data_IF_152138459145
#
_entry.id   IF_152138459145
#
_cell.length_a   1.000
_cell.length_b   1.000
_cell.length_c   1.000
_cell.angle_alpha   90.00
_cell.angle_beta   90.00
_cell.angle_gamma   90.00
#
_symmetry.space_group_name_H-M   'P 1'
#
loop_
_entity.id
_entity.type
_entity.pdbx_description
1 polymer ?
#
# COMPACT_ATOMS: atom_id res chain seq x y z
N UNK A 1 -0.76 -27.40 9.39
CA UNK A 1 -1.38 -26.71 8.67
C UNK A 1 -0.50 -26.03 7.37
N UNK A 2 -1.14 -26.21 6.12
CA UNK A 2 -0.11 -25.59 5.21
C UNK A 2 -1.03 -24.86 3.84
N UNK A 3 -0.93 -23.81 3.19
CA UNK A 3 -0.86 -22.79 2.85
C UNK A 3 -0.04 -22.33 1.56
N UNK A 4 -0.88 -22.60 0.01
CA UNK A 4 -0.40 -22.47 -1.09
C UNK A 4 -1.19 -21.24 -1.54
N UNK A 5 -0.26 -20.39 -1.92
CA UNK A 5 -1.13 -19.32 -2.52
C UNK A 5 -0.61 -19.34 -3.91
N UNK A 6 -1.45 -19.45 -5.30
CA UNK A 6 -1.50 -19.40 -6.28
C UNK A 6 -1.86 -17.99 -7.52
N UNK A 7 -0.82 -17.45 -7.98
CA UNK A 7 -0.41 -16.39 -8.67
C UNK A 7 -0.85 -16.56 -9.96
N UNK A 8 -1.38 -15.93 -11.18
CA UNK A 8 -1.32 -15.94 -12.57
C UNK A 8 -1.17 -14.48 -12.75
N UNK A 9 -0.83 -14.72 -14.02
CA UNK A 9 -1.52 -13.46 -14.83
C UNK A 9 -2.80 -13.66 -15.44
N UNK A 10 -3.96 -12.53 -16.22
CA UNK A 10 -5.00 -12.79 -16.44
C UNK A 10 -4.53 -13.46 -17.54
N UNK A 11 -5.92 -14.77 -18.03
CA UNK A 11 -6.14 -15.70 -18.94
C UNK A 11 -4.90 -16.75 -19.34
N UNK A 12 -4.17 -17.01 -18.33
CA UNK A 12 -2.98 -18.29 -18.52
C UNK A 12 -3.52 -19.34 -17.72
N UNK A 13 -4.86 -19.37 -17.26
CA UNK A 13 -5.37 -21.16 -16.96
C UNK A 13 -5.08 -21.35 -15.65
N UNK A 14 -5.18 -20.09 -14.80
CA UNK A 14 -4.35 -20.26 -13.40
C UNK A 14 -5.67 -20.92 -12.08
N UNK A 15 -7.03 -20.21 -12.73
CA UNK A 15 -8.04 -20.46 -11.72
C UNK A 15 -7.99 -22.28 -12.21
N UNK A 16 -8.12 -22.60 -13.17
CA UNK A 16 -8.49 -24.24 -13.48
C UNK A 16 -7.30 -25.06 -12.75
N UNK A 17 -5.79 -24.80 -12.85
CA UNK A 17 -4.74 -25.02 -12.34
C UNK A 17 -4.59 -25.37 -10.72
N UNK A 18 -5.10 -23.97 -9.94
CA UNK A 18 -5.35 -23.92 -8.73
C UNK A 18 -6.16 -24.81 -8.14
N UNK A 19 -7.59 -24.83 -8.81
CA UNK A 19 -8.91 -25.82 -8.46
C UNK A 19 -8.56 -27.66 -8.99
N UNK A 20 -7.54 -27.55 -10.00
CA UNK A 20 -7.06 -28.88 -9.83
C UNK A 20 -6.17 -29.55 -9.32
N UNK A 21 -5.32 -28.53 -8.73
CA UNK A 21 -3.91 -28.61 -7.44
C UNK A 21 -5.09 -29.03 -6.23
N UNK A 22 -5.87 -28.09 -6.03
CA UNK A 22 -6.77 -28.32 -4.41
C UNK A 22 -7.51 -29.87 -4.26
N UNK A 23 -7.91 -30.11 -5.56
CA UNK A 23 -8.48 -31.62 -5.72
C UNK A 23 -7.30 -32.31 -5.89
N UNK A 24 -6.29 -32.32 -5.99
CA UNK A 24 -5.35 -33.63 -6.14
C UNK A 24 -4.84 -33.43 -4.74
N UNK A 25 -4.56 -32.64 -3.97
CA UNK A 25 -4.26 -32.58 -2.52
C UNK A 25 -5.25 -32.51 -1.64
N UNK A 26 -6.35 -32.75 -2.11
CA UNK A 26 -8.16 -33.13 -1.28
C UNK A 26 -7.74 -31.86 -0.48
N UNK A 27 -7.53 -30.87 -0.64
CA UNK A 27 -7.47 -29.54 -0.21
C UNK A 27 -8.78 -28.77 -0.65
N UNK A 28 -9.10 -26.85 0.52
CA UNK A 28 -9.66 -26.43 0.00
C UNK A 28 -9.38 -25.32 -1.33
N UNK A 29 -9.86 -24.96 -1.93
CA UNK A 29 -9.52 -23.88 -3.14
C UNK A 29 -10.39 -22.53 -2.32
N UNK A 30 -9.79 -21.59 -2.44
CA UNK A 30 -10.00 -20.42 -1.83
C UNK A 30 -10.10 -19.26 -2.83
N UNK A 31 -10.53 -19.01 -3.81
CA UNK A 31 -10.71 -17.83 -5.29
C UNK A 31 -11.41 -16.42 -4.56
N UNK A 32 -11.46 -15.95 -5.51
CA UNK A 32 -12.68 -14.56 -5.02
C UNK A 32 -13.75 -14.86 -5.01
N UNK A 33 -14.06 -15.82 -5.53
CA UNK A 33 -15.60 -16.07 -5.32
C UNK A 33 -16.76 -16.14 -4.41
N UNK A 34 -15.15 -17.46 -4.06
CA UNK A 34 -15.57 -18.14 -2.32
C UNK A 34 -15.59 -17.33 -1.21
N UNK A 35 -14.01 -16.28 -1.43
CA UNK A 35 -13.86 -15.46 -0.19
C UNK A 35 -15.08 -14.31 -0.11
N UNK A 36 -15.17 -13.89 -1.61
CA UNK A 36 -16.65 -12.44 -1.43
C UNK A 36 -18.04 -13.28 -1.48
N UNK A 37 -18.28 -14.24 -1.37
CA UNK A 37 -19.43 -15.08 -0.70
C UNK A 37 -19.30 -15.47 0.46
N UNK A 38 -18.08 -15.27 0.92
CA UNK A 38 -18.40 -15.71 2.72
C UNK A 38 -18.49 -14.40 3.09
N UNK A 39 -17.55 -13.38 2.67
CA UNK A 39 -17.59 -11.67 3.37
C UNK A 39 -19.09 -11.60 3.55
N UNK A 40 -20.01 -11.60 2.01
CA UNK A 40 -21.23 -11.29 1.73
C UNK A 40 -22.08 -12.36 3.41
N UNK A 41 -21.80 -13.18 3.50
CA UNK A 41 -22.46 -14.14 4.79
C UNK A 41 -22.69 -13.75 6.19
N UNK A 42 -21.16 -12.48 5.98
CA UNK A 42 -21.29 -12.44 7.41
C UNK A 42 -21.25 -10.87 7.31
N UNK A 43 -22.12 -10.46 6.60
CA UNK A 43 -23.16 -9.27 6.39
C UNK A 43 -22.15 -7.64 5.70
N UNK A 44 -21.28 -8.16 4.77
CA UNK A 44 -20.64 -7.37 3.60
C UNK A 44 -21.39 -7.59 2.62
N UNK A 45 -21.41 -5.72 1.96
CA UNK A 45 -21.73 -5.50 0.89
C UNK A 45 -21.32 -5.87 -0.64
N UNK A 46 -21.67 -7.02 -1.35
CA UNK A 46 -21.03 -7.27 -2.44
C UNK A 46 -21.17 -6.68 -3.38
N UNK A 47 -21.73 -5.34 -3.62
CA UNK A 47 -21.22 -3.92 -4.16
C UNK A 47 -19.98 -3.32 -4.11
N UNK A 48 -20.03 -2.89 -2.91
CA UNK A 48 -18.71 -2.70 -2.12
C UNK A 48 -17.60 -3.50 -2.12
N UNK A 49 -17.89 -4.73 -1.76
CA UNK A 49 -16.72 -5.68 -2.14
C UNK A 49 -16.16 -5.82 -3.54
N UNK A 50 -16.77 -5.66 -4.67
CA UNK A 50 -16.42 -5.69 -5.46
C UNK A 50 -15.61 -4.27 -6.43
N UNK A 51 -16.65 -2.84 -5.81
CA UNK A 51 -16.06 -1.89 -6.43
C UNK A 51 -14.64 -1.77 -5.27
N UNK A 52 -14.46 -2.49 -4.79
CA UNK A 52 -12.76 -2.23 -3.72
C UNK A 52 -12.31 -3.12 -4.28
N UNK A 53 -12.11 -4.05 -4.78
CA UNK A 53 -11.23 -4.71 -5.49
C UNK A 53 -10.80 -3.87 -6.98
N UNK A 54 -11.67 -3.54 -7.78
CA UNK A 54 -11.71 -2.54 -8.96
C UNK A 54 -11.04 -1.54 -8.66
N UNK A 55 -11.16 -1.34 -7.53
CA UNK A 55 -10.90 0.68 -6.99
C UNK A 55 -11.40 2.13 -7.64
N UNK A 56 -12.83 1.65 -8.06
CA UNK A 56 -13.83 2.41 -8.39
C UNK A 56 -14.91 2.92 -7.44
N UNK A 57 -15.15 4.41 -7.45
CA UNK A 57 -16.45 4.96 -6.72
C UNK A 57 -16.39 4.34 -5.13
N UNK A 58 -15.20 4.29 -4.81
CA UNK A 58 -15.10 3.87 -3.46
C UNK A 58 -13.70 5.19 -2.95
N UNK A 59 -13.75 5.95 -1.93
CA UNK A 59 -13.58 6.46 -1.04
C UNK A 59 -12.25 6.08 -0.09
N UNK A 60 -10.70 6.09 -0.31
CA UNK A 60 -9.96 5.23 -0.06
C UNK A 60 -10.19 5.11 1.54
N UNK A 61 -10.50 5.19 2.34
CA UNK A 61 -10.85 4.70 3.57
C UNK A 61 -12.03 3.52 3.41
N UNK A 62 -12.95 3.88 2.72
CA UNK A 62 -14.22 2.64 2.54
C UNK A 62 -13.32 1.58 1.66
N UNK A 63 -12.56 1.66 0.76
CA UNK A 63 -11.58 0.88 -0.03
C UNK A 63 -11.29 -0.28 1.06
N UNK A 64 -10.17 0.14 1.93
CA UNK A 64 -9.34 0.32 3.12
C UNK A 64 -10.44 -0.42 3.77
N UNK A 65 -11.62 -0.81 4.34
CA UNK A 65 -11.88 -1.32 5.08
C UNK A 65 -12.79 -2.00 4.55
N UNK A 66 -13.25 -2.39 3.18
CA UNK A 66 -13.66 -3.68 2.90
C UNK A 66 -12.83 -4.51 2.29
N UNK A 67 -11.65 -4.29 2.18
CA UNK A 67 -9.94 -5.13 1.61
C UNK A 67 -9.99 -6.15 3.31
N UNK A 68 -9.72 -5.20 4.01
CA UNK A 68 -9.84 -5.86 5.68
C UNK A 68 -10.43 -6.52 5.72
N UNK A 69 -11.81 -6.73 5.55
CA UNK A 69 -12.88 -7.52 5.80
C UNK A 69 -12.90 -8.53 5.12
N UNK A 70 -12.59 -8.25 4.09
CA UNK A 70 -11.66 -9.75 3.08
C UNK A 70 -10.39 -10.19 3.44
N UNK A 71 -9.82 -10.15 3.84
CA UNK A 71 -8.51 -10.28 4.92
C UNK A 71 -9.01 -10.90 6.07
N UNK A 72 -9.68 -10.71 6.90
CA UNK A 72 -10.34 -10.92 7.97
C UNK A 72 -11.61 -12.34 7.88
N UNK A 73 -12.00 -12.42 6.14
CA UNK A 73 -12.48 -13.73 6.15
C UNK A 73 -11.55 -14.87 5.42
N UNK A 74 -11.01 -14.48 4.87
CA UNK A 74 -9.60 -15.44 4.63
C UNK A 74 -8.88 -15.61 5.81
N UNK A 75 -8.44 -15.00 6.58
CA UNK A 75 -7.87 -15.54 7.69
C UNK A 75 -8.99 -16.85 8.68
N UNK A 76 -10.24 -16.30 8.49
CA UNK A 76 -10.88 -17.48 9.25
C UNK A 76 -11.19 -18.90 7.87
N UNK A 77 -10.97 -18.29 6.92
CA UNK A 77 -10.87 -20.06 5.49
C UNK A 77 -9.38 -20.64 6.29
N UNK A 78 -8.38 -19.83 5.75
CA UNK A 78 -7.02 -20.14 6.33
C UNK A 78 -7.23 -21.30 7.61
N UNK A 79 -7.56 -20.88 8.78
CA UNK A 79 -7.46 -21.28 10.17
C UNK A 79 -7.99 -22.61 9.91
N UNK A 80 -8.69 -23.18 9.14
CA UNK A 80 -9.59 -24.33 9.18
C UNK A 80 -8.67 -25.47 8.67
N UNK A 81 -7.78 -25.23 7.88
CA UNK A 81 -6.99 -26.40 7.67
C UNK A 81 -6.08 -26.17 6.28
N UNK A 82 -5.60 -27.01 5.87
CA UNK A 82 -4.70 -27.06 4.45
C UNK A 82 -5.80 -26.37 3.00
N UNK A 83 -4.89 -25.19 2.31
CA UNK A 83 -5.92 -24.42 1.67
C UNK A 83 -4.72 -23.95 0.22
N UNK A 84 -5.19 -23.97 -0.96
CA UNK A 84 -4.95 -23.35 -2.25
C UNK A 84 -5.38 -22.09 -2.25
N UNK A 85 -5.22 -21.08 -2.52
CA UNK A 85 -5.61 -19.60 -2.24
C UNK A 85 -4.97 -18.73 -3.85
N UNK A 86 -6.24 -18.31 -4.40
CA UNK A 86 -5.75 -18.07 -5.83
C UNK A 86 -6.27 -16.83 -6.12
N UNK A 87 -5.63 -16.20 -6.91
CA UNK A 87 -5.52 -14.47 -7.24
C UNK A 87 -5.84 -13.86 -5.81
N UNK A 88 -7.16 -12.86 -5.77
CA UNK A 88 -7.38 -11.74 -4.95
C UNK A 88 -6.92 -12.58 -3.55
N UNK A 89 -7.70 -13.59 -3.28
CA UNK A 89 -7.42 -14.69 -2.05
C UNK A 89 -5.73 -14.21 -1.83
N UNK A 90 -4.85 -15.06 -2.71
CA UNK A 90 -3.51 -15.61 -3.05
C UNK A 90 -2.54 -13.83 -2.68
N UNK A 91 -3.63 -12.68 -3.06
CA UNK A 91 -3.10 -11.30 -2.53
C UNK A 91 -2.65 -10.97 -1.44
N UNK A 92 -3.74 -11.61 -0.85
CA UNK A 92 -4.27 -10.74 0.52
C UNK A 92 -3.70 -11.13 1.67
N UNK A 93 -2.82 -12.51 1.18
CA UNK A 93 -2.09 -13.27 2.41
C UNK A 93 -0.67 -12.70 2.46
N UNK A 94 -0.62 -11.77 3.80
CA UNK A 94 0.52 -10.84 4.35
C UNK A 94 1.30 -11.29 5.27
N UNK A 95 1.54 -12.95 4.89
CA UNK A 95 2.66 -13.61 5.62
C UNK A 95 4.12 -14.06 5.03
N UNK A 96 4.65 -14.57 5.68
CA UNK A 96 6.13 -14.30 5.54
C UNK A 96 6.28 -15.88 4.48
N UNK A 97 7.82 -15.00 4.05
CA UNK A 97 8.51 -16.61 3.07
C UNK A 97 8.91 -17.46 4.50
N UNK A 98 7.85 -18.58 3.60
CA UNK A 98 8.12 -19.89 4.55
C UNK A 98 7.12 -20.45 5.39
N UNK A 99 5.71 -19.65 5.39
CA UNK A 99 4.65 -19.73 6.22
C UNK A 99 3.41 -19.84 4.71
N UNK A 100 4.11 -19.67 3.95
CA UNK A 100 3.25 -19.71 2.35
C UNK A 100 3.88 -20.12 0.94
N UNK A 101 3.50 -21.09 0.53
CA UNK A 101 4.30 -21.23 -0.61
C UNK A 101 3.53 -20.92 -1.43
N UNK A 102 4.30 -19.74 -2.53
CA UNK A 102 3.99 -19.11 -3.30
C UNK A 102 4.57 -19.58 -4.71
N UNK A 103 3.22 -19.72 -5.58
CA UNK A 103 3.39 -20.27 -6.99
C UNK A 103 2.98 -19.74 -7.61
N UNK A 104 3.35 -19.17 -9.43
CA UNK A 104 3.55 -18.62 -10.29
C UNK A 104 3.24 -19.54 -11.62
N UNK A 105 1.78 -19.22 -11.58
CA UNK A 105 1.47 -19.49 -13.32
C UNK A 105 1.25 -18.68 -14.05
N UNK A 106 2.44 -18.99 -15.20
CA UNK A 106 2.92 -18.20 -16.56
C UNK A 106 2.94 -19.13 -17.24
N UNK A 107 2.42 -18.26 -18.75
CA UNK A 107 2.70 -18.65 -20.07
C UNK A 107 2.64 -17.39 -21.06
N UNK A 108 3.30 -17.97 -21.93
CA UNK A 108 3.65 -16.93 -23.11
C UNK A 108 2.64 -15.51 -23.61
N UNK A 109 3.02 -14.88 -23.53
CA UNK A 109 1.58 -13.78 -24.14
C UNK A 109 0.82 -14.08 -25.20
N UNK A 110 1.26 -15.15 -26.00
CA UNK A 110 0.73 -15.51 -27.36
C UNK A 110 -0.19 -16.85 -27.12
N UNK A 111 0.26 -17.34 -26.20
CA UNK A 111 -0.79 -18.24 -25.75
C UNK A 111 -2.15 -17.52 -24.59
N UNK A 112 -2.06 -16.52 -23.89
CA UNK A 112 -3.15 -16.04 -23.20
C UNK A 112 -4.10 -15.09 -23.99
N UNK A 113 -2.78 -14.61 -25.38
CA UNK A 113 -3.75 -13.99 -25.98
C UNK A 113 -4.61 -15.07 -26.91
N UNK A 114 -4.53 -16.52 -27.45
CA UNK A 114 -4.94 -17.36 -27.42
C UNK A 114 -6.02 -17.58 -27.17
N UNK A 115 -5.68 -18.14 -25.63
CA UNK A 115 -6.80 -18.22 -24.23
C UNK A 115 -8.17 -17.10 -24.57
N UNK A 116 -7.94 -15.44 -25.02
CA UNK A 116 -8.77 -14.87 -25.18
C UNK A 116 -9.56 -14.60 -26.12
N UNK A 117 -9.09 -15.18 -27.09
CA UNK A 117 -9.51 -15.31 -28.89
C UNK A 117 -10.62 -16.34 -28.83
N UNK A 118 -10.33 -17.43 -27.90
CA UNK A 118 -10.80 -18.70 -27.61
C UNK A 118 -12.30 -18.61 -26.89
N UNK A 119 -12.09 -17.92 -26.05
CA UNK A 119 -13.45 -17.63 -24.95
C UNK A 119 -13.83 -16.80 -24.56
N UNK A 120 -13.24 -15.22 -25.33
CA UNK A 120 -14.71 -13.94 -25.18
C UNK A 120 -14.77 -13.56 -26.79
N UNK A 121 -14.59 -14.53 -28.21
CA UNK A 121 -14.44 -14.40 -28.80
C UNK A 121 -13.63 -13.02 -29.59
N UNK A 122 -12.72 -12.35 -29.13
CA UNK A 122 -12.67 -11.24 -29.54
C UNK A 122 -10.90 -11.62 -30.18
N UNK A 123 -10.80 -10.58 -31.72
CA UNK A 123 -9.60 -10.90 -32.06
C UNK A 123 -8.66 -10.19 -32.42
N UNK A 124 -7.17 -9.97 -33.02
CA UNK A 124 -6.57 -9.17 -33.64
C UNK A 124 -6.25 -8.22 -32.40
N UNK A 125 -6.80 -6.83 -33.22
CA UNK A 125 -6.15 -5.83 -31.50
C UNK A 125 -7.52 -5.59 -30.56
N UNK A 126 -8.86 -6.12 -30.97
CA UNK A 126 -9.46 -5.97 -29.98
C UNK A 126 -9.19 -7.04 -28.46
N UNK A 127 -8.92 -8.66 -28.89
CA UNK A 127 -8.21 -8.86 -28.13
C UNK A 127 -7.29 -9.12 -27.52
N UNK A 128 -5.94 -7.59 -27.97
CA UNK A 128 -4.64 -7.35 -27.42
C UNK A 128 -5.55 -6.23 -26.30
N UNK A 129 -6.28 -5.09 -26.95
CA UNK A 129 -6.71 -4.09 -26.37
C UNK A 129 -7.43 -4.91 -25.06
N UNK A 130 -8.66 -5.77 -24.95
CA UNK A 130 -8.84 -6.57 -23.81
C UNK A 130 -8.05 -7.13 -22.75
N UNK A 131 -6.55 -7.75 -23.21
CA UNK A 131 -5.95 -7.93 -22.47
C UNK A 131 -5.14 -7.37 -22.00
N UNK A 132 -4.61 -6.12 -22.68
CA UNK A 132 -4.08 -5.16 -21.67
C UNK A 132 -4.55 -4.39 -21.00
N UNK A 133 -5.99 -4.15 -21.32
CA UNK A 133 -6.95 -3.75 -20.17
C UNK A 133 -6.42 -4.63 -18.34
N UNK A 134 -6.71 -6.06 -18.99
CA UNK A 134 -6.73 -6.79 -17.71
C UNK A 134 -5.25 -6.57 -16.74
N UNK A 135 -4.08 -6.80 -17.54
CA UNK A 135 -2.92 -6.62 -17.27
C UNK A 135 -2.70 -5.40 -16.79
N UNK A 136 -3.47 -4.09 -17.07
CA UNK A 136 -3.16 -2.79 -16.46
C UNK A 136 -3.63 -2.55 -14.80
N UNK A 137 -5.50 -3.59 -14.78
CA UNK A 137 -6.06 -3.70 -13.63
C UNK A 137 -5.40 -4.48 -12.92
N UNK A 138 -4.63 -6.06 -12.55
CA UNK A 138 -3.91 -6.20 -12.45
C UNK A 138 -2.72 -5.40 -11.64
N UNK A 139 -2.00 -5.13 -12.51
CA UNK A 139 -0.98 -3.69 -11.80
C UNK A 139 -1.00 -2.99 -10.77
N UNK A 140 -2.65 -2.30 -11.30
CA UNK A 140 -2.85 -1.37 -10.41
C UNK A 140 -3.43 -2.23 -8.95
N UNK A 141 -4.05 -3.06 -9.24
CA UNK A 141 -4.30 -3.89 -7.77
C UNK A 141 -3.09 -4.39 -6.64
N UNK A 142 -1.88 -4.86 -7.73
CA UNK A 142 -0.45 -5.17 -7.04
C UNK A 142 0.22 -3.83 -6.58
N UNK A 143 0.08 -2.98 -7.15
CA UNK A 143 0.44 -1.48 -6.93
C UNK A 143 -0.33 -1.18 -5.75
N UNK A 144 -1.56 -1.30 -5.17
CA UNK A 144 -2.38 -0.92 -4.18
C UNK A 144 -1.92 -1.62 -3.11
N UNK A 145 -1.97 -3.23 -3.74
CA UNK A 145 -1.26 -3.88 -1.93
C UNK A 145 -0.19 -3.80 -1.51
N UNK A 146 0.88 -3.85 -2.50
CA UNK A 146 2.35 -4.03 -2.31
C UNK A 146 3.34 -2.57 -2.70
N UNK A 147 2.40 -1.64 -2.77
CA UNK A 147 2.98 -0.72 -3.29
C UNK A 147 4.63 -1.17 -4.47
N UNK A 148 4.48 -2.01 -4.93
CA UNK A 148 5.27 -2.75 -6.50
C UNK A 148 4.92 -2.41 -7.45
N UNK A 149 6.04 -1.92 -8.32
CA UNK A 149 5.38 -1.37 -9.85
C UNK A 149 5.39 -2.96 -10.53
N UNK A 150 6.30 -3.86 -10.05
CA UNK A 150 6.57 -5.16 -11.04
C UNK A 150 5.20 -5.85 -10.92
N UNK A 151 4.03 -5.40 -10.48
CA UNK A 151 2.68 -6.02 -10.32
C UNK A 151 2.51 -7.16 -9.70
N UNK A 152 4.13 -8.07 -9.28
CA UNK A 152 4.09 -9.56 -8.55
C UNK A 152 4.59 -9.11 -6.71
N UNK A 153 3.79 -10.70 -6.08
CA UNK A 153 4.21 -10.17 -5.00
C UNK A 153 6.02 -10.59 -4.45
N UNK A 154 6.19 -10.05 -3.34
CA UNK A 154 8.16 -10.40 -3.38
C UNK A 154 8.00 -11.81 -3.57
N UNK A 155 8.59 -12.50 -4.33
CA UNK A 155 9.25 -13.68 -4.61
C UNK A 155 8.49 -15.02 -4.66
N UNK A 156 8.73 -16.22 -5.79
CA UNK A 156 7.87 -17.28 -6.06
C UNK A 156 8.44 -18.28 -5.64
N UNK A 157 8.37 -19.46 -5.04
CA UNK A 157 8.93 -20.62 -4.89
C UNK A 157 9.00 -21.13 -5.89
N UNK A 158 7.71 -21.48 -6.75
CA UNK A 158 8.17 -22.26 -8.03
C UNK A 158 7.06 -21.10 -8.83
N UNK A 159 7.88 -21.54 -10.11
CA UNK A 159 7.28 -20.95 -11.56
C UNK A 159 6.86 -22.25 -12.76
N UNK A 160 5.55 -22.31 -13.20
CA UNK A 160 5.37 -23.42 -13.70
C UNK A 160 4.50 -22.68 -14.99
N UNK A 161 5.27 -23.41 -16.16
CA UNK A 161 4.25 -23.09 -17.38
C UNK A 161 3.82 -24.60 -17.83
N UNK A 162 1.89 -24.34 -17.81
CA UNK A 162 1.26 -25.72 -18.19
C UNK A 162 1.30 -25.82 -19.67
N UNK A 163 1.41 -24.86 -20.57
CA UNK A 163 1.67 -24.84 -21.46
C UNK A 163 3.27 -25.45 -22.29
N UNK A 164 4.10 -25.57 -21.58
CA UNK A 164 5.42 -26.23 -21.89
C UNK A 164 5.07 -27.56 -21.70
N UNK A 165 5.36 -27.80 -20.30
CA UNK A 165 5.19 -28.35 -19.81
C UNK A 165 4.06 -30.03 -19.59
N UNK A 166 2.61 -29.29 -20.33
CA UNK A 166 1.68 -30.32 -19.74
C UNK A 166 1.28 -29.91 -18.60
N UNK A 167 -0.01 -29.80 -18.75
CA UNK A 167 -0.93 -29.36 -17.29
C UNK A 167 -0.68 -30.72 -15.86
N UNK A 168 -0.65 -32.05 -16.46
CA UNK A 168 -0.41 -33.27 -15.72
C UNK A 168 0.64 -33.28 -15.12
N UNK A 169 2.03 -32.49 -15.79
CA UNK A 169 3.62 -32.51 -15.62
C UNK A 169 3.66 -31.32 -14.42
N UNK A 170 3.06 -30.30 -14.65
CA UNK A 170 2.95 -28.77 -13.94
C UNK A 170 2.29 -28.96 -12.63
N UNK A 171 0.87 -29.89 -12.59
CA UNK A 171 0.14 -30.10 -11.59
C UNK A 171 1.35 -31.19 -10.37
N UNK A 172 2.05 -32.45 -11.08
CA UNK A 172 2.66 -33.52 -10.25
C UNK A 172 4.31 -32.84 -9.88
N UNK A 173 5.00 -32.15 -10.45
CA UNK A 173 5.94 -30.85 -10.05
C UNK A 173 5.30 -29.90 -9.11
N UNK A 174 4.37 -29.31 -9.24
CA UNK A 174 3.67 -28.85 -7.82
C UNK A 174 3.76 -29.48 -6.73
N UNK A 175 2.89 -30.70 -6.85
CA UNK A 175 2.38 -31.44 -5.48
C UNK A 175 3.61 -32.27 -5.03
N UNK A 176 4.79 -32.32 -5.73
CA UNK A 176 6.10 -33.09 -5.77
C UNK A 176 6.53 -32.08 -4.76
N UNK A 177 6.35 -30.38 -4.98
CA UNK A 177 7.16 -29.81 -3.88
C UNK A 177 6.93 -29.45 -2.76
N UNK A 178 4.94 -29.33 -3.05
CA UNK A 178 4.59 -28.99 -1.37
C UNK A 178 4.61 -30.13 -0.66
N UNK A 179 4.63 -31.19 -1.16
CA UNK A 179 5.14 -32.45 0.04
C UNK A 179 6.08 -32.42 0.58
N UNK A 180 7.19 -31.89 -0.23
CA UNK A 180 8.67 -32.31 0.19
C UNK A 180 8.72 -31.30 1.13
N UNK A 181 8.71 -31.49 2.69
CA UNK A 181 8.96 -30.70 3.88
C UNK A 181 10.52 -29.88 4.31
N UNK A 182 11.00 -30.04 3.08
CA UNK A 182 12.66 -29.36 3.26
C UNK A 182 12.33 -27.94 2.33
N UNK A 183 11.34 -27.91 1.92
CA UNK A 183 10.96 -26.38 1.02
C UNK A 183 10.03 -25.32 2.36
N UNK A 184 9.82 -25.86 2.72
CA UNK A 184 8.84 -24.78 4.28
C UNK A 184 10.11 -24.94 5.11
N UNK A 185 9.99 -23.57 5.68
CA UNK A 185 10.84 -23.17 6.85
C UNK A 185 9.74 -23.77 8.23
N UNK A 186 10.25 -24.50 9.11
CA UNK A 186 9.28 -24.96 10.35
C UNK A 186 7.70 -24.17 10.12
N UNK A 187 6.99 -25.32 10.36
CA UNK A 187 5.22 -24.79 10.16
C UNK A 187 5.14 -24.17 11.43
N UNK A 188 5.34 -22.95 11.53
CA UNK A 188 4.51 -22.09 12.89
C UNK A 188 3.09 -21.56 12.37
N UNK A 189 2.37 -22.39 13.36
CA UNK A 189 1.10 -22.36 13.22
C UNK A 189 0.43 -20.99 14.26
N UNK A 190 1.78 -20.65 14.52
CA UNK A 190 1.45 -18.70 15.56
C UNK A 190 1.19 -17.94 14.26
N UNK A 191 2.44 -18.06 13.52
CA UNK A 191 1.98 -16.81 12.88
C UNK A 191 0.83 -16.66 11.46
N UNK A 192 0.44 -17.80 11.63
CA UNK A 192 -0.86 -17.74 10.91
C UNK A 192 -2.14 -17.66 11.81
N UNK A 193 -2.28 -17.92 13.10
CA UNK A 193 -3.29 -17.57 14.20
C UNK A 193 -2.68 -15.81 14.37
N UNK A 194 -1.33 -15.04 14.71
CA UNK A 194 -1.10 -14.23 14.48
C UNK A 194 -1.92 -13.21 13.38
N UNK A 195 -1.78 -13.71 12.11
CA UNK A 195 -2.38 -13.24 10.58
C UNK A 195 -3.49 -13.03 10.99
N UNK A 196 -4.69 -14.11 11.59
CA UNK A 196 -5.95 -14.28 11.84
C UNK A 196 -6.45 -12.72 12.38
N UNK A 197 -5.45 -13.49 13.52
CA UNK A 197 -6.17 -12.48 15.08
C UNK A 197 -5.86 -10.67 14.45
N UNK A 198 -4.66 -10.52 14.00
CA UNK A 198 -4.66 -8.96 12.86
C UNK A 198 -5.26 -8.93 12.46
N UNK A 199 -5.64 -9.27 10.86
CA UNK A 199 -6.14 -8.91 9.74
C UNK A 199 -7.90 -8.80 10.78
N UNK A 200 -8.37 -9.55 11.92
CA UNK A 200 -9.34 -9.60 12.57
C UNK A 200 -9.81 -8.18 13.67
N UNK A 201 -8.77 -7.53 13.99
CA UNK A 201 -9.01 -6.47 14.16
C UNK A 201 -8.31 -5.36 13.75
N UNK A 202 -7.89 -5.27 12.33
CA UNK A 202 -7.70 -4.02 11.67
C UNK A 202 -9.05 -3.89 10.46
N UNK A 203 -9.78 -5.01 10.89
CA UNK A 203 -11.10 -5.00 9.69
C UNK A 203 -12.03 -4.09 10.97
N UNK A 204 -12.18 -5.18 12.46
CA UNK A 204 -13.27 -4.63 13.01
C UNK A 204 -12.94 -2.70 13.43
N UNK A 205 -11.67 -2.13 13.51
CA UNK A 205 -11.14 -0.37 13.48
C UNK A 205 -11.46 -0.22 12.57
N UNK A 206 -11.62 -0.93 11.35
CA UNK A 206 -12.05 -0.17 9.84
C UNK A 206 -13.27 -0.17 9.63
N UNK A 207 -14.14 -1.08 10.02
CA UNK A 207 -15.72 -1.02 9.99
C UNK A 207 -16.49 -0.51 11.01
N UNK A 208 -16.08 -0.47 12.27
CA UNK A 208 -16.82 0.57 13.53
C UNK A 208 -16.68 1.71 13.21
N UNK A 209 -17.90 2.30 13.08
CA UNK A 209 -18.11 3.86 12.74
C UNK A 209 -17.37 4.84 13.94
N UNK A 210 -17.33 4.51 15.39
CA UNK A 210 -16.72 5.14 15.72
C UNK A 210 -14.95 5.22 16.01
N UNK A 211 -14.21 4.04 15.36
CA UNK A 211 -12.86 3.95 15.15
C UNK A 211 -12.05 4.32 13.85
N UNK A 212 -13.46 3.95 12.73
CA UNK A 212 -13.26 4.06 11.22
C UNK A 212 -11.90 5.11 10.52
N UNK A 213 -12.52 6.40 11.63
CA UNK A 213 -11.69 7.43 11.02
C UNK A 213 -10.20 7.75 11.38
N UNK A 214 -9.84 6.29 12.50
CA UNK A 214 -8.67 6.36 13.39
C UNK A 214 -7.48 5.51 12.24
N UNK A 215 -6.17 6.06 11.77
CA UNK A 215 -5.44 5.47 11.36
C UNK A 215 -4.40 4.70 12.31
N UNK A 216 -4.92 3.32 12.07
CA UNK A 216 -4.50 2.76 13.21
C UNK A 216 -3.23 1.60 12.84
N UNK A 217 -2.58 1.48 12.91
CA UNK A 217 -1.20 -0.12 12.51
C UNK A 217 -1.83 -0.99 13.79
N UNK A 218 -1.50 -2.33 13.03
CA UNK A 218 -1.84 -3.31 13.96
C UNK A 218 -1.10 -4.16 14.04
N UNK A 219 0.49 -5.09 14.77
CA UNK A 219 0.97 -5.40 14.15
C UNK A 219 0.83 -7.09 15.80
N UNK A 220 0.70 -8.51 15.60
CA UNK A 220 0.48 -9.21 15.85
C UNK A 220 1.74 -9.88 16.41
N UNK A 221 2.19 -10.44 17.54
CA UNK A 221 3.32 -11.22 18.07
C UNK A 221 3.17 -12.58 18.97
N UNK A 222 3.19 -13.54 18.79
CA UNK A 222 2.85 -14.45 20.05
C UNK A 222 1.55 -14.29 19.99
N UNK A 223 0.81 -14.19 19.85
CA UNK A 223 -0.99 -13.87 20.25
C UNK A 223 -1.25 -12.39 20.98
N UNK A 224 -0.07 -11.64 20.70
CA UNK A 224 -0.14 -10.13 21.45
C UNK A 224 -0.06 -8.98 20.36
N UNK A 225 -1.52 -8.50 20.70
CA UNK A 225 -1.49 -7.40 19.34
C UNK A 225 -0.90 -5.77 20.22
N UNK A 226 -0.39 -5.48 19.01
CA UNK A 226 0.35 -4.43 19.32
C UNK A 226 0.01 -3.71 18.29
N UNK A 227 -0.58 -2.15 19.17
CA UNK A 227 -1.52 -1.04 18.35
C UNK A 227 -0.08 0.43 18.16
N UNK A 228 -0.04 0.84 16.86
CA UNK A 228 0.93 1.92 16.67
C UNK A 228 -0.17 2.58 16.33
N UNK A 229 -0.30 4.45 16.19
CA UNK A 229 -0.86 5.35 15.67
C UNK A 229 -1.17 6.33 16.79
N UNK A 230 -1.85 7.29 16.14
CA UNK A 230 -2.17 8.53 16.94
C UNK A 230 -3.99 8.43 17.12
N UNK A 231 -4.32 9.02 18.65
CA UNK A 231 -5.58 9.30 18.40
C UNK A 231 -5.67 10.81 19.16
N UNK A 232 -6.56 11.37 19.10
CA UNK A 232 -6.96 13.00 19.10
C UNK A 232 -6.88 13.27 21.08
N UNK A 233 -7.29 12.32 21.44
CA UNK A 233 -7.88 12.27 23.21
C UNK A 233 -7.83 11.14 23.69
N UNK A 234 -8.05 11.13 25.11
CA UNK A 234 -7.96 9.60 25.73
C UNK A 234 -9.54 8.67 26.09
N UNK A 235 -10.40 9.97 25.20
CA UNK A 235 -11.66 9.33 24.81
C UNK A 235 -11.98 8.08 23.64
N UNK A 236 -11.66 8.85 22.38
CA UNK A 236 -10.94 8.48 21.26
C UNK A 236 -10.22 6.72 21.81
N UNK A 237 -8.76 7.10 22.71
CA UNK A 237 -8.35 5.21 23.06
C UNK A 237 -9.04 4.92 23.60
N UNK A 238 -10.08 5.05 24.77
CA UNK A 238 -11.04 4.15 25.38
C UNK A 238 -12.11 3.43 24.41
N UNK A 239 -12.25 4.23 23.04
CA UNK A 239 -13.32 4.04 22.20
C UNK A 239 -12.70 2.50 21.40
N UNK A 240 -11.63 2.60 21.70
CA UNK A 240 -10.41 1.66 20.83
C UNK A 240 -9.99 0.07 21.57
N UNK A 241 -10.06 0.51 22.57
CA UNK A 241 -10.47 -0.69 23.52
C UNK A 241 -11.69 -0.85 23.83
N UNK A 242 -12.84 -0.27 24.17
CA UNK A 242 -14.18 -0.81 23.67
C UNK A 242 -14.68 -1.86 22.55
N UNK A 243 -14.17 -1.65 21.00
CA UNK A 243 -14.43 -2.14 20.11
C UNK A 243 -13.65 -2.94 20.63
N UNK A 244 -12.26 -3.49 20.93
CA UNK A 244 -11.70 -4.68 20.75
C UNK A 244 -11.59 -5.60 22.06
N UNK A 245 -12.05 -5.40 23.34
CA UNK A 245 -12.54 -5.86 24.38
C UNK A 245 -13.01 -6.99 23.87
N UNK A 246 -14.33 -7.07 23.42
CA UNK A 246 -15.22 -8.36 23.36
C UNK A 246 -14.25 -9.73 22.69
N UNK A 247 -13.15 -9.46 21.86
CA UNK A 247 -12.69 -9.89 21.18
C UNK A 247 -10.99 -10.96 21.50
N UNK A 248 -10.46 -9.54 22.46
CA UNK A 248 -9.38 -9.93 23.52
C UNK A 248 -9.27 -9.73 24.51
N UNK A 249 -8.43 -10.85 25.23
CA UNK A 249 -8.30 -10.77 26.62
C UNK A 249 -7.76 -9.17 26.90
N UNK A 250 -7.71 -8.67 28.03
CA UNK A 250 -6.68 -7.29 28.19
C UNK A 250 -5.33 -7.31 28.17
N UNK A 251 -5.32 -8.33 28.56
CA UNK A 251 -3.52 -8.91 29.04
C UNK A 251 -3.15 -9.41 27.37
N UNK A 252 -3.76 -9.43 25.89
CA UNK A 252 -3.23 -9.57 25.40
C UNK A 252 -2.75 -8.61 23.95
N UNK A 253 -2.99 -7.07 24.40
CA UNK A 253 -3.26 -5.77 23.86
C UNK A 253 -1.92 -5.17 24.32
N UNK A 254 -0.85 -4.43 23.90
CA UNK A 254 -0.30 -3.56 24.25
C UNK A 254 -0.77 -1.68 23.28
N UNK A 255 -0.92 -1.19 24.19
CA UNK A 255 -1.93 0.27 23.42
C UNK A 255 -0.46 1.52 23.56
N UNK A 256 0.75 0.98 24.55
CA UNK A 256 1.70 1.84 24.72
C UNK A 256 2.32 2.36 23.15
N UNK A 257 1.84 2.16 22.44
CA UNK A 257 2.65 2.88 21.15
C UNK A 257 1.51 3.65 20.46
N UNK A 258 0.37 3.83 20.97
CA UNK A 258 -1.05 5.13 20.70
C UNK A 258 -0.11 6.39 21.40
N UNK A 259 0.34 7.29 20.11
CA UNK A 259 0.27 8.87 20.66
C UNK A 259 -0.95 9.29 20.96
N UNK A 260 -1.19 9.95 21.94
CA UNK A 260 -2.40 10.70 22.19
C UNK A 260 -1.93 12.54 22.22
N UNK A 261 -2.79 12.58 21.04
CA UNK A 261 -2.46 14.07 20.77
C UNK A 261 -2.95 15.01 21.37
N UNK A 262 -3.41 14.87 22.42
CA UNK A 262 -4.09 16.19 23.20
C UNK A 262 -3.90 17.40 23.04
N UNK A 263 -4.80 17.89 22.38
CA UNK A 263 -5.23 19.32 21.74
C UNK A 263 -5.31 20.29 22.92
N UNK A 264 -3.91 20.62 22.79
CA UNK A 264 -3.48 21.72 24.16
C UNK A 264 -5.00 22.56 24.29
N UNK A 265 -5.17 21.81 25.54
CA UNK A 265 -5.78 23.12 25.94
C UNK A 265 -5.38 24.87 26.27
N UNK A 266 -4.15 25.23 25.37
CA UNK A 266 -3.62 26.18 24.64
C UNK A 266 -4.75 27.57 24.16
N UNK A 267 -5.67 27.00 23.39
CA UNK A 267 -6.42 27.71 23.38
C UNK A 267 -7.44 28.34 24.37
N UNK A 268 -7.82 28.28 25.21
CA UNK A 268 -8.40 28.62 26.17
C UNK A 268 -7.25 29.88 26.97
N UNK A 269 -6.23 29.33 27.75
CA UNK A 269 -5.42 29.59 28.20
C UNK A 269 -4.40 30.97 27.29
N UNK A 270 -4.39 30.85 26.64
CA UNK A 270 -3.54 31.64 25.41
C UNK A 270 -4.88 32.75 25.16
N UNK A 271 -6.25 32.58 25.04
CA UNK A 271 -7.43 33.66 24.69
C UNK A 271 -7.07 33.87 26.18
N UNK A 272 -7.68 33.33 27.31
CA UNK A 272 -7.17 34.35 28.64
C UNK A 272 -6.22 35.07 28.99
N UNK A 273 -4.91 34.64 28.32
CA UNK A 273 -3.60 35.13 28.26
C UNK A 273 -3.79 36.54 27.76
N UNK A 274 -4.23 36.86 25.88
CA UNK A 274 -4.04 37.56 25.73
C UNK A 274 -5.22 38.28 26.05
N UNK A 275 -6.38 37.90 26.23
CA UNK A 275 -7.71 39.31 27.43
C UNK A 275 -7.34 39.63 27.80
N UNK A 276 -5.90 39.38 29.26
CA UNK A 276 -5.41 39.74 30.22
C UNK A 276 -4.33 41.06 29.54
N UNK A 277 -3.50 40.35 28.82
CA UNK A 277 -2.37 41.43 28.44
C UNK A 277 -2.43 42.46 27.92
N UNK A 278 -3.69 42.82 27.21
CA UNK A 278 -4.10 43.45 26.35
C UNK A 278 -4.81 45.04 26.60
N UNK A 279 -4.92 45.33 27.80
CA UNK A 279 -5.59 46.31 29.02
C UNK A 279 -4.41 47.86 29.20
N UNK A 280 -3.98 47.88 27.97
CA UNK A 280 -3.19 49.22 28.16
C UNK A 280 -4.23 50.55 28.19
N UNK A 281 -3.98 51.50 29.41
CA UNK A 281 -4.87 52.29 29.22
C UNK A 281 -4.45 53.13 28.30
N UNK A 282 -4.44 53.64 27.04
CA UNK A 282 -4.40 54.26 26.67
C UNK A 282 -5.24 55.88 26.58
N UNK A 283 -4.69 56.61 26.60
CA UNK A 283 -5.48 58.10 26.50
C UNK A 283 -6.17 58.19 25.04
N UNK A 284 -7.75 58.69 25.56
CA UNK A 284 -8.20 58.86 24.32
C UNK A 284 -7.53 60.14 23.05
N UNK A 285 -6.70 60.84 23.44
CA UNK A 285 -5.95 61.33 22.09
C UNK A 285 -4.97 60.86 21.46
N UNK A 286 -4.31 59.47 21.72
CA UNK A 286 -2.95 58.71 21.51
C UNK A 286 -3.32 57.55 20.51
N UNK A 287 -4.70 57.16 20.51
CA UNK A 287 -5.35 56.16 19.79
C UNK A 287 -5.20 56.06 18.67
N UNK A 288 -4.84 57.20 17.46
CA UNK A 288 -4.91 57.54 16.35
C UNK A 288 -3.67 57.53 15.71
N UNK A 289 -2.67 57.45 16.45
CA UNK A 289 -1.23 57.49 15.66
C UNK A 289 -0.58 56.34 15.92
N UNK A 290 -1.37 54.97 16.82
CA UNK A 290 -0.96 53.73 16.71
C UNK A 290 -2.00 52.61 15.92
N UNK A 291 -2.83 53.58 15.99
CA UNK A 291 -3.50 52.26 15.21
C UNK A 291 -3.26 52.19 13.18
N UNK A 292 -2.41 53.28 12.87
CA UNK A 292 -2.08 53.27 11.31
C UNK A 292 -0.23 52.50 11.24
N UNK A 293 0.63 52.41 12.68
CA UNK A 293 1.43 51.54 12.93
C UNK A 293 1.46 50.15 12.96
N UNK A 294 0.27 49.79 14.12
CA UNK A 294 -0.16 48.43 14.45
C UNK A 294 -1.22 47.83 12.44
N UNK A 295 -1.34 48.48 11.76
CA UNK A 295 -2.25 48.53 10.69
C UNK A 295 -1.19 47.65 9.84
N UNK A 296 -0.22 48.47 9.44
CA UNK A 296 1.02 48.03 8.80
C UNK A 296 1.70 47.14 8.97
N UNK A 297 1.67 46.77 10.65
CA UNK A 297 2.58 45.28 10.77
C UNK A 297 1.89 44.41 10.98
N UNK A 298 0.01 43.96 10.68
CA UNK A 298 -0.50 43.13 10.79
C UNK A 298 -0.71 43.34 9.28
N UNK A 299 -1.11 44.08 8.45
CA UNK A 299 -0.41 43.75 7.24
C UNK A 299 0.82 43.39 6.21
N UNK A 300 2.19 43.57 7.01
CA UNK A 300 3.44 42.64 6.98
C UNK A 300 3.30 41.89 7.29
N UNK A 301 2.91 41.21 8.67
CA UNK A 301 2.88 40.08 9.14
C UNK A 301 1.85 38.97 8.20
N UNK A 302 0.66 39.56 8.00
CA UNK A 302 -0.03 38.37 6.86
C UNK A 302 0.41 38.38 5.79
N UNK A 303 1.47 39.38 5.25
CA UNK A 303 1.91 39.08 3.98
C UNK A 303 3.09 38.27 4.07
N UNK A 304 3.34 38.16 5.12
CA UNK A 304 4.62 37.26 5.07
C UNK A 304 4.07 35.46 5.76
N UNK A 305 2.99 35.86 6.29
CA UNK A 305 2.37 34.09 6.19
C UNK A 305 1.84 34.08 4.99
N UNK A 306 0.96 34.77 4.43
CA UNK A 306 0.67 34.22 2.83
C UNK A 306 1.48 34.01 1.97
N UNK A 307 2.90 34.47 1.91
CA UNK A 307 3.69 34.46 0.87
C UNK A 307 4.68 33.02 1.49
N UNK A 308 4.79 33.18 2.50
CA UNK A 308 5.27 31.94 3.20
C UNK A 308 4.51 30.13 2.71
N UNK A 309 3.18 30.71 2.72
CA UNK A 309 1.79 29.61 2.61
C UNK A 309 2.43 29.01 0.84
N UNK A 310 2.58 29.35 0.27
CA UNK A 310 2.77 28.71 -1.06
C UNK A 310 3.85 28.32 -1.59
N UNK A 311 4.30 27.00 -0.74
CA UNK A 311 5.26 26.19 -1.07
C UNK A 311 4.61 24.92 -1.04
N UNK A 312 3.70 24.57 -0.61
CA UNK A 312 3.23 23.22 -0.54
C UNK A 312 1.69 22.65 -0.68
N UNK A 313 1.89 21.78 -1.47
CA UNK A 313 0.11 21.10 -1.32
C UNK A 313 -0.30 20.45 -0.34
N UNK A 314 -1.41 20.67 0.68
CA UNK A 314 -2.20 20.11 1.78
C UNK A 314 -1.56 19.02 1.69
N UNK A 315 -1.59 18.16 0.77
CA UNK A 315 -1.31 16.37 0.72
C UNK A 315 0.36 16.10 0.47
N UNK A 316 1.07 17.41 1.12
CA UNK A 316 2.81 16.63 0.71
C UNK A 316 3.26 16.46 1.50
N UNK A 317 4.13 14.64 1.60
CA UNK A 317 4.85 14.29 2.83
C UNK A 317 5.96 14.25 2.53
N UNK A 318 6.69 14.91 3.29
CA UNK A 318 8.30 14.93 3.41
C UNK A 318 8.77 13.34 3.65
N UNK A 319 9.81 13.45 2.88
CA UNK A 319 10.27 12.18 2.59
C UNK A 319 12.32 12.22 2.91
N UNK A 320 13.00 11.40 3.31
CA UNK A 320 14.17 11.25 3.32
C UNK A 320 14.55 10.33 1.95
N UNK A 321 15.29 10.41 1.17
CA UNK A 321 15.53 9.24 0.49
C UNK A 321 17.30 9.01 -0.01
N UNK A 322 17.58 7.54 -0.47
CA UNK A 322 18.67 7.77 -1.05
C UNK A 322 18.83 7.16 -2.46
N UNK A 323 19.17 7.17 -3.50
CA UNK A 323 18.57 6.81 -4.29
C UNK A 323 19.82 7.21 -5.93
N UNK A 324 19.33 7.24 -7.09
CA UNK A 324 20.28 7.44 -8.18
C UNK A 324 19.48 8.76 -8.71
N UNK A 325 19.41 9.55 -9.70
CA UNK A 325 19.17 10.88 -10.47
C UNK A 325 19.60 10.16 -11.93
N UNK A 326 18.33 9.71 -12.37
CA UNK A 326 18.20 8.63 -13.90
C UNK A 326 16.83 9.17 -14.39
N UNK A 327 16.58 8.19 -15.29
CA UNK A 327 15.55 9.08 -16.28
C UNK A 327 14.49 8.19 -16.28
N UNK A 328 13.20 8.60 -16.47
CA UNK A 328 11.95 7.60 -16.35
C UNK A 328 11.78 6.43 -17.03
N UNK A 329 12.78 6.47 -18.22
CA UNK A 329 12.70 4.94 -19.14
C UNK A 329 13.65 3.65 -18.61
N UNK A 330 15.11 4.24 -18.19
CA UNK A 330 15.49 3.28 -17.46
C UNK A 330 15.33 2.93 -15.65
N UNK A 331 14.91 4.00 -15.07
CA UNK A 331 14.77 3.83 -13.60
C UNK A 331 15.50 2.86 -13.05
N UNK A 332 15.14 1.63 -12.70
CA UNK A 332 15.56 0.79 -11.96
C UNK A 332 16.88 0.13 -12.66
N UNK A 333 17.00 0.27 -13.74
CA UNK A 333 17.79 -0.63 -14.66
C UNK A 333 19.60 -0.13 -13.95
N UNK A 334 19.54 0.43 -13.76
CA UNK A 334 20.79 1.64 -12.98
C UNK A 334 21.18 1.58 -11.58
N UNK A 335 20.50 0.73 -11.33
CA UNK A 335 21.14 -0.02 -9.83
C UNK A 335 21.96 0.28 -9.34
N UNK A 336 22.87 -1.30 -10.00
CA UNK A 336 24.04 -1.83 -9.60
C UNK A 336 24.91 -1.00 -10.53
N UNK A 337 25.27 -0.29 -11.30
CA UNK A 337 25.87 0.61 -12.08
C UNK A 337 25.53 2.00 -12.19
N UNK A 338 25.85 3.00 -11.42
CA UNK A 338 25.90 4.27 -12.21
C UNK A 338 25.74 4.16 -13.03
N UNK A 339 24.38 5.39 -13.46
CA UNK A 339 24.23 5.66 -15.46
C UNK A 339 24.99 6.77 -15.53
N UNK A 340 26.18 6.64 -16.92
CA UNK A 340 26.98 7.86 -17.48
C UNK A 340 25.82 9.23 -17.36
N UNK A 341 25.95 9.73 -16.48
CA UNK A 341 24.82 11.63 -17.00
C UNK A 341 24.71 11.83 -18.36
N UNK A 342 25.47 11.32 -19.28
CA UNK A 342 25.14 11.59 -20.60
C UNK A 342 23.85 10.77 -21.20
N UNK A 343 24.01 10.14 -21.21
CA UNK A 343 22.85 8.30 -21.07
C UNK A 343 21.87 9.15 -20.98
N UNK A 344 21.36 9.09 -19.10
CA UNK A 344 20.63 10.15 -18.94
C UNK A 344 19.91 10.87 -19.22
N UNK A 345 20.72 12.01 -19.67
CA UNK A 345 20.30 13.24 -19.96
C UNK A 345 20.06 13.38 -22.17
N UNK A 346 20.35 11.94 -22.51
CA UNK A 346 20.28 11.86 -24.04
C UNK A 346 19.27 10.96 -23.80
N UNK A 347 18.33 10.26 -23.10
CA UNK A 347 17.09 9.40 -23.18
C UNK A 347 15.92 10.85 -22.71
N UNK A 348 16.62 11.71 -21.52
CA UNK A 348 15.62 12.66 -21.69
C UNK A 348 15.20 13.79 -22.60
N UNK A 349 16.55 14.08 -23.90
CA UNK A 349 16.06 14.82 -24.62
C UNK A 349 15.17 14.16 -25.87
N UNK A 350 15.66 13.01 -26.20
CA UNK A 350 15.40 12.01 -27.16
C UNK A 350 14.41 11.07 -27.47
N UNK A 351 14.00 10.70 -25.65
CA UNK A 351 12.73 9.72 -25.65
C UNK A 351 11.46 10.32 -24.90
N UNK A 352 11.73 11.60 -24.49
CA UNK A 352 10.65 12.83 -23.60
C UNK A 352 10.36 11.99 -22.28
N UNK A 353 11.70 11.46 -22.27
CA UNK A 353 11.43 10.57 -20.34
C UNK A 353 11.76 11.86 -19.21
N UNK A 354 11.56 11.75 -17.90
CA UNK A 354 11.33 12.94 -16.96
C UNK A 354 12.75 12.42 -15.94
N UNK A 355 13.32 13.08 -15.48
CA UNK A 355 14.38 12.89 -14.73
C UNK A 355 13.65 12.43 -12.64
N UNK A 356 14.23 11.34 -12.68
CA UNK A 356 13.82 10.86 -11.63
C UNK A 356 14.59 10.65 -10.92
N UNK A 357 14.68 10.01 -9.16
CA UNK A 357 15.28 9.61 -8.17
C UNK A 357 14.80 7.88 -8.04
N UNK A 358 15.39 7.55 -8.24
CA UNK A 358 15.64 5.87 -8.35
C UNK A 358 15.87 5.52 -7.01
N UNK A 359 15.18 5.33 -5.92
CA UNK A 359 15.68 5.20 -4.25
C UNK A 359 15.33 3.37 -4.97
N UNK A 360 15.48 2.44 -3.64
CA UNK A 360 15.84 1.34 -3.32
C UNK A 360 14.74 0.73 -3.36
N UNK A 361 13.27 1.11 -3.21
CA UNK A 361 12.29 0.60 -3.23
C UNK A 361 10.81 1.38 -4.25
N UNK A 362 11.43 2.38 -5.07
CA UNK A 362 10.83 3.07 -5.65
C UNK A 362 11.08 4.30 -6.42
N UNK A 363 10.81 4.93 -7.81
CA UNK A 363 11.38 5.88 -8.71
C UNK A 363 10.56 6.74 -8.49
N UNK A 364 10.84 8.17 -7.94
CA UNK A 364 9.69 9.56 -7.76
C UNK A 364 10.40 10.48 -9.06
N UNK A 365 9.46 10.77 -9.72
CA UNK A 365 9.34 11.56 -10.44
C UNK A 365 9.87 12.86 -10.00
N UNK A 366 10.85 13.80 -10.42
CA UNK A 366 11.38 15.18 -9.58
C UNK A 366 10.42 16.20 -10.15
N UNK A 367 9.57 17.04 -9.67
CA UNK A 367 8.74 18.39 -9.72
C UNK A 367 9.77 19.10 -10.65
N UNK A 368 10.73 19.11 -9.90
CA UNK A 368 11.69 20.63 -11.07
C UNK A 368 13.09 19.63 -11.98
N UNK A 369 12.21 19.94 -13.05
CA UNK A 369 13.08 18.29 -14.31
C UNK A 369 14.99 19.19 -14.60
N UNK A 370 15.31 20.70 -14.25
CA UNK A 370 16.10 21.36 -14.04
C UNK A 370 16.97 20.78 -13.20
N UNK A 371 16.69 20.70 -11.67
CA UNK A 371 17.59 20.21 -10.82
C UNK A 371 17.37 18.55 -11.50
N UNK A 372 17.05 18.16 -11.29
CA UNK A 372 17.38 16.58 -12.03
C UNK A 372 18.60 16.85 -13.34
N UNK A 373 18.54 17.54 -14.40
CA UNK A 373 19.70 17.42 -15.35
C UNK A 373 21.05 17.83 -14.50
N UNK A 374 20.92 18.57 -13.68
CA UNK A 374 22.06 19.30 -13.34
C UNK A 374 22.68 18.00 -12.29
N UNK A 375 21.52 17.45 -11.60
CA UNK A 375 22.26 15.80 -10.85
C UNK A 375 21.98 14.56 -11.44
N UNK A 376 21.96 14.72 -13.06
CA UNK A 376 21.97 13.80 -14.04
C UNK A 376 23.20 12.45 -13.58
N UNK A 377 22.76 11.36 -13.40
CA UNK A 377 23.87 10.04 -12.78
C UNK A 377 24.66 10.24 -11.53
N UNK A 378 24.03 11.51 -10.90
CA UNK A 378 24.67 11.44 -9.39
C UNK A 378 23.94 10.40 -8.49
N UNK A 379 24.41 10.02 -7.63
CA UNK A 379 23.79 9.14 -6.30
C UNK A 379 24.06 10.08 -5.03
N UNK A 380 22.19 10.51 -4.50
CA UNK A 380 22.36 11.75 -3.71
C UNK A 380 21.51 11.17 -2.41
N UNK A 381 21.80 11.98 -1.54
CA UNK A 381 20.65 11.95 -0.26
C UNK A 381 19.72 13.27 -0.61
N UNK A 382 18.41 12.95 -0.56
CA UNK A 382 17.91 14.12 -1.13
C UNK A 382 16.86 13.97 0.25
N UNK A 383 16.19 15.50 0.89
CA UNK A 383 14.77 15.45 1.69
C UNK A 383 14.10 16.12 0.25
N UNK A 384 12.70 15.98 0.48
CA UNK A 384 12.23 16.03 -0.54
C UNK A 384 10.29 16.14 0.13
N UNK A 385 9.60 16.79 -0.73
CA UNK A 385 7.88 17.00 -0.30
C UNK A 385 6.99 15.91 -1.41
N UNK A 386 6.81 15.10 -1.13
CA UNK A 386 5.92 14.00 -2.31
C UNK A 386 4.42 14.57 -2.48
N UNK A 387 4.18 15.46 -3.08
CA UNK A 387 2.83 15.39 -3.80
C UNK A 387 2.07 14.58 -4.00
N UNK A 388 1.24 14.54 -2.87
CA UNK A 388 -0.23 12.90 -2.93
C UNK A 388 -0.74 13.14 -4.36
N UNK A 389 -1.06 13.96 -5.09
CA UNK A 389 -2.16 14.59 -6.12
C UNK A 389 -1.23 14.04 -7.29
N UNK A 390 -0.41 14.42 -7.42
CA UNK A 390 0.92 14.03 -8.87
C UNK A 390 1.81 13.12 -8.74
N UNK A 391 1.93 12.64 -7.73
CA UNK A 391 3.40 11.45 -7.13
C UNK A 391 5.16 12.18 -7.34
N UNK A 392 4.64 13.44 -7.88
CA UNK A 392 6.05 14.25 -7.95
C UNK A 392 6.77 14.81 -6.37
N UNK A 393 8.20 14.49 -6.77
CA UNK A 393 9.24 15.01 -5.71
C UNK A 393 9.46 16.14 -6.12
N UNK A 394 9.70 16.93 -4.75
CA UNK A 394 9.85 18.42 -4.91
C UNK A 394 11.26 18.41 -3.95
N UNK A 395 12.01 18.33 -4.57
CA UNK A 395 13.55 18.39 -3.57
C UNK A 395 13.49 19.60 -2.50
N UNK A 396 14.33 19.68 -1.67
CA UNK A 396 14.61 20.34 -0.57
C UNK A 396 15.84 20.93 -0.34
N UNK A 397 16.43 19.56 -0.03
CA UNK A 397 18.26 19.41 0.00
C UNK A 397 17.90 18.37 -0.42
N UNK A 398 19.91 18.30 -1.02
CA UNK A 398 20.47 17.24 -1.89
C UNK A 398 21.64 17.37 -1.46
N UNK A 399 22.18 16.34 -0.72
CA UNK A 399 23.34 16.34 -0.66
C UNK A 399 24.37 15.10 -1.26
N UNK A 400 25.53 15.24 -2.68
CA UNK A 400 25.92 14.04 -3.35
C UNK A 400 26.55 13.17 -2.15
N UNK A 401 26.43 11.71 -2.42
CA UNK A 401 27.01 10.72 -1.71
C UNK A 401 28.35 10.43 -2.44
N UNK A 402 29.81 10.84 -1.63
CA UNK A 402 30.89 10.32 -2.03
C UNK A 402 30.89 9.09 -2.27
N UNK A 403 31.89 8.84 -3.28
CA UNK A 403 31.94 7.16 -4.13
C UNK A 403 33.06 6.04 -3.18
#
# INVERSE_FOLDING_TARGET
MRIVAVSAEPFCGGEEFARSLAARLGWQCVDSAVLIGRAVARGGNRMQLLAALEGVHLRERERRAQILLLQATLGQLIEKGNVVCYGIAADLLNLQAGEVQRITVAVPYRCRRASVEKHMNLYGAEARAFLNEHDRARRRWCMYLFNSRTGLPLGYDLAVNPDEMGPDAALAATCAMIRDRRSLGADNPRSVGDFVLASSIRARLATCPETAHLDLDVEVQNDNAILRGRVKNSEELELVKDVLVPNLPQQSMDLSQIQVIEAVQASREVRSWMSKSFRLPLAPRQAWTFAGLGGLVLVALAGFWFSGRRLYPANSRLLNLEGVITDSTCGFSHREALPAAECVRACVRTRGAKYVLSSSSRVFPLADQREGEALAGQRVVATGFLDGATGNLKLRSVQEVAR
#
